data_IF_481528585567
#
_entry.id   IF_481528585567
#
_cell.length_a   1.000
_cell.length_b   1.000
_cell.length_c   1.000
_cell.angle_alpha   90.00
_cell.angle_beta   90.00
_cell.angle_gamma   90.00
#
_symmetry.space_group_name_H-M   'P 1'
#
loop_
_entity.id
_entity.type
_entity.pdbx_description
1 polymer ?
#
# COMPACT_ATOMS: atom_id res chain seq x y z
N UNK A 1 -17.13 11.19 -0.60
CA UNK A 1 -15.86 9.84 0.36
C UNK A 1 -15.52 10.44 1.13
N UNK A 2 -15.85 10.04 2.45
CA UNK A 2 -14.95 10.56 3.48
C UNK A 2 -13.68 10.13 3.96
N UNK A 3 -12.35 11.03 3.36
CA UNK A 3 -11.17 10.72 3.20
C UNK A 3 -10.71 9.66 4.35
N UNK A 4 -11.34 9.87 5.93
CA UNK A 4 -10.85 8.84 6.59
C UNK A 4 -11.17 7.14 6.46
N UNK A 5 -11.24 7.03 5.92
CA UNK A 5 -11.75 5.41 5.39
C UNK A 5 -11.08 4.90 4.13
N UNK A 6 -10.31 5.99 3.11
CA UNK A 6 -9.96 5.40 2.36
C UNK A 6 -8.40 4.73 2.20
N UNK A 7 -8.03 3.75 1.74
CA UNK A 7 -7.25 3.17 1.47
C UNK A 7 -6.29 3.14 -0.22
N UNK A 8 -5.32 4.07 -0.14
CA UNK A 8 -3.96 3.80 -1.33
C UNK A 8 -3.28 2.51 -1.48
N UNK A 9 -3.27 2.07 -2.90
CA UNK A 9 -2.55 1.23 -2.97
C UNK A 9 -1.59 0.74 -4.11
N UNK A 10 -0.54 1.22 -4.33
CA UNK A 10 0.36 1.59 -5.05
C UNK A 10 1.31 0.30 -5.64
N UNK A 11 1.01 -0.26 -6.59
CA UNK A 11 1.44 -1.84 -7.31
C UNK A 11 0.13 -2.70 -7.00
N UNK A 12 -0.37 -3.13 -7.72
CA UNK A 12 -1.58 -4.47 -8.17
C UNK A 12 -1.13 -5.24 -8.57
N UNK A 13 0.14 -5.74 -8.45
CA UNK A 13 0.58 -7.05 -8.63
C UNK A 13 0.16 -8.01 -7.73
N UNK A 14 0.45 -9.07 -7.64
CA UNK A 14 -0.03 -10.30 -6.22
C UNK A 14 -0.71 -10.33 -5.36
N UNK A 15 0.42 -9.27 -4.49
CA UNK A 15 0.66 -9.15 -3.08
C UNK A 15 -0.38 -7.67 -2.91
N UNK A 16 -0.34 -6.36 -3.78
CA UNK A 16 -1.12 -5.47 -3.43
C UNK A 16 -2.67 -5.47 -4.16
N UNK A 17 -2.79 -6.26 -5.04
CA UNK A 17 -4.25 -6.36 -5.29
C UNK A 17 -5.21 -7.26 -4.35
N UNK A 18 -4.37 -8.49 -4.08
CA UNK A 18 -4.81 -9.02 -2.64
C UNK A 18 -5.18 -8.85 -1.43
N UNK A 19 -4.53 -7.60 -0.91
CA UNK A 19 -4.02 -6.81 0.17
C UNK A 19 -5.24 -5.45 -0.20
N UNK A 20 -5.51 -5.23 -1.00
CA UNK A 20 -5.97 -4.38 -1.67
C UNK A 20 -7.49 -4.90 -1.72
N UNK A 21 -8.05 -5.83 -2.00
CA UNK A 21 -9.44 -6.25 -1.95
C UNK A 21 -9.58 -6.90 -0.82
N UNK A 22 -8.95 -7.07 0.45
CA UNK A 22 -9.14 -7.32 1.69
C UNK A 22 -9.55 -6.15 2.31
N UNK A 23 -9.03 -4.91 2.06
CA UNK A 23 -9.55 -3.99 2.78
C UNK A 23 -11.06 -3.18 2.61
N UNK A 24 -10.92 -3.30 0.41
CA UNK A 24 -12.00 -3.37 0.19
C UNK A 24 -13.37 -4.00 0.24
N UNK A 25 -13.31 -5.37 1.06
CA UNK A 25 -13.76 -6.08 1.44
C UNK A 25 -14.32 -5.98 2.81
N UNK A 26 -13.51 -5.32 3.66
CA UNK A 26 -13.60 -4.72 5.22
C UNK A 26 -14.40 -3.81 5.46
N UNK A 27 -14.91 -3.17 4.18
CA UNK A 27 -15.65 -1.57 4.14
C UNK A 27 -14.64 -0.61 4.33
N UNK A 28 -13.43 -0.74 3.29
CA UNK A 28 -12.90 0.76 3.67
C UNK A 28 -13.12 0.96 2.00
N UNK A 29 -12.85 1.72 1.33
CA UNK A 29 -12.21 2.42 0.26
C UNK A 29 -11.51 2.04 -0.40
N UNK A 30 -10.68 1.87 -1.33
CA UNK A 30 -9.86 1.28 -2.22
C UNK A 30 -9.34 2.64 -3.36
N UNK A 31 -8.18 2.57 -3.19
CA UNK A 31 -7.89 3.62 -4.72
C UNK A 31 -6.44 2.97 -4.98
N UNK A 32 -6.67 2.12 -5.82
CA UNK A 32 -5.42 1.28 -6.87
C UNK A 32 -4.48 2.08 -8.15
N UNK A 33 -3.37 2.58 -7.36
CA UNK A 33 -3.00 2.29 -8.33
C UNK A 33 -1.67 1.63 -9.15
N UNK A 34 -1.51 1.35 -10.33
CA UNK A 34 -0.67 0.57 -11.12
C UNK A 34 -0.11 1.62 -12.59
N UNK A 35 1.02 1.14 -12.96
CA UNK A 35 1.29 1.33 -14.16
C UNK A 35 0.97 0.51 -15.47
N UNK A 36 0.83 -0.84 -15.21
CA UNK A 36 0.07 -1.76 -16.27
C UNK A 36 -1.20 -1.61 -16.39
N UNK A 37 -1.41 -0.73 -17.28
CA UNK A 37 -2.70 -0.41 -18.30
C UNK A 37 -3.82 -1.81 -18.31
N UNK A 38 -3.29 -2.88 -18.58
CA UNK A 38 -4.35 -4.00 -18.95
C UNK A 38 -4.74 -4.55 -17.25
N UNK A 39 -3.48 -4.06 -16.67
CA UNK A 39 -4.63 -4.88 -14.74
C UNK A 39 -5.27 -3.84 -14.46
N UNK A 40 -5.08 -2.35 -14.79
CA UNK A 40 -5.78 -2.14 -14.34
C UNK A 40 -7.21 -1.87 -15.31
N UNK A 41 -7.28 -1.73 -16.28
CA UNK A 41 -8.70 -1.94 -17.56
C UNK A 41 -9.47 -3.35 -16.61
N UNK A 42 -8.29 -4.62 -16.19
CA UNK A 42 -8.94 -6.04 -15.63
C UNK A 42 -9.71 -5.64 -14.48
N UNK A 43 -8.82 -5.10 -13.39
CA UNK A 43 -9.27 -5.31 -12.40
C UNK A 43 -10.69 -4.19 -11.86
N UNK A 44 -10.89 -2.86 -13.05
CA UNK A 44 -12.14 -2.16 -13.12
C UNK A 44 -13.00 -2.59 -13.88
N UNK A 45 -12.64 -3.69 -14.82
CA UNK A 45 -14.07 -4.37 -15.59
C UNK A 45 -14.37 -6.12 -14.34
N UNK A 46 -13.93 -6.10 -12.91
CA UNK A 46 -13.96 -6.76 -12.16
C UNK A 46 -13.39 -8.09 -12.40
N UNK A 47 -12.17 -8.05 -13.33
CA UNK A 47 -11.55 -9.60 -13.48
C UNK A 47 -9.84 -9.46 -12.64
N UNK A 48 -9.38 -10.52 -12.40
CA UNK A 48 -7.94 -10.84 -11.78
C UNK A 48 -6.68 -10.69 -13.50
N UNK A 49 -6.00 -10.00 -13.22
CA UNK A 49 -5.14 -9.99 -14.25
C UNK A 49 -3.96 -11.60 -13.91
N UNK A 50 -4.22 -12.27 -12.93
CA UNK A 50 -3.11 -13.51 -12.88
C UNK A 50 -4.59 -13.73 -12.06
N UNK A 51 -4.06 -15.50 -11.73
CA UNK A 51 -4.63 -16.41 -10.77
C UNK A 51 -3.92 -16.55 -8.98
N UNK A 52 -4.71 -15.97 -8.41
CA UNK A 52 -4.83 -16.38 -6.40
C UNK A 52 -6.07 -16.80 -6.29
N UNK A 53 -5.66 -17.84 -4.95
CA UNK A 53 -6.76 -18.38 -4.33
C UNK A 53 -7.89 -17.17 -3.81
N UNK A 54 -8.78 -16.96 -3.98
CA UNK A 54 -10.37 -16.18 -3.95
C UNK A 54 -10.37 -14.90 -4.22
N UNK A 55 -8.89 -14.96 -5.12
CA UNK A 55 -8.77 -13.08 -5.59
C UNK A 55 -10.59 -12.78 -6.56
N UNK A 56 -10.29 -13.74 -7.26
CA UNK A 56 -11.59 -13.12 -8.43
C UNK A 56 -12.56 -12.89 -7.80
N UNK A 57 -13.32 -14.01 -6.69
CA UNK A 57 -14.44 -13.77 -5.95
C UNK A 57 -14.74 -12.25 -5.25
N UNK A 58 -13.13 -12.09 -4.59
CA UNK A 58 -12.88 -10.72 -4.00
C UNK A 58 -13.50 -9.41 -4.49
N UNK A 59 -12.57 -9.42 -6.03
CA UNK A 59 -12.40 -8.67 -6.78
C UNK A 59 -13.78 -8.30 -7.17
N UNK A 60 -14.74 -9.49 -7.93
CA UNK A 60 -16.00 -9.18 -8.21
C UNK A 60 -16.79 -8.54 -7.06
N UNK A 61 -16.34 -8.53 -5.83
CA UNK A 61 -17.79 -8.02 -5.00
C UNK A 61 -16.94 -6.36 -4.79
N UNK A 62 -16.06 -5.89 -4.48
CA UNK A 62 -15.52 -4.87 -4.88
C UNK A 62 -15.13 -3.69 -6.34
N UNK A 63 -14.83 -4.54 -6.90
CA UNK A 63 -14.37 -3.65 -8.44
C UNK A 63 -15.71 -2.63 -8.48
N UNK A 64 -15.33 -1.36 -9.10
CA UNK A 64 -16.38 -0.08 -9.25
C UNK A 64 -17.22 -0.11 -8.53
N UNK A 65 -16.88 -0.48 -7.38
CA UNK A 65 -17.75 0.05 -6.00
C UNK A 65 -16.89 0.39 -4.82
N UNK A 66 -16.21 0.03 -3.91
CA UNK A 66 -15.36 -0.03 -2.98
C UNK A 66 -13.39 -0.29 -3.39
N UNK A 67 -13.48 -0.75 -4.65
CA UNK A 67 -12.28 -0.73 -5.19
C UNK A 67 -12.61 0.06 -6.99
N UNK A 68 -11.15 0.92 -6.94
CA UNK A 68 -10.93 1.26 -8.14
C UNK A 68 -9.85 1.62 -8.52
N UNK A 69 -9.10 1.29 -9.80
CA UNK A 69 -8.17 1.19 -10.03
C UNK A 69 -7.62 2.40 -11.17
N UNK A 70 -6.41 2.67 -11.39
CA UNK A 70 -5.91 4.11 -12.10
C UNK A 70 -4.75 3.55 -12.60
N UNK A 71 -4.38 4.20 -13.63
CA UNK A 71 -2.73 4.60 -13.74
C UNK A 71 -2.11 6.11 -13.31
N UNK A 72 -3.19 6.70 -13.13
CA UNK A 72 -3.24 8.11 -12.23
C UNK A 72 -2.68 8.13 -10.72
N UNK A 73 -1.63 8.38 -10.65
CA UNK A 73 -1.13 8.61 -9.06
C UNK A 73 -2.06 9.86 -8.16
N UNK A 74 -2.38 10.84 -8.97
CA UNK A 74 -3.34 11.91 -7.92
C UNK A 74 -4.36 11.52 -7.35
N UNK A 75 -5.10 10.28 -8.16
CA UNK A 75 -6.10 9.68 -7.50
C UNK A 75 -6.09 9.33 -5.84
N UNK A 76 -4.53 9.53 -5.63
CA UNK A 76 -4.19 8.50 -4.03
C UNK A 76 -4.22 10.04 -3.16
N UNK A 77 -4.78 11.28 -3.36
CA UNK A 77 -5.08 12.33 -2.92
C UNK A 77 -6.05 11.92 -1.88
N UNK A 78 -6.96 10.99 -2.62
CA UNK A 78 -8.56 10.32 -1.95
C UNK A 78 -8.00 9.71 -0.25
N UNK A 79 -6.48 9.53 -0.40
CA UNK A 79 -6.40 8.15 0.43
C UNK A 79 -6.00 8.99 1.99
N UNK A 80 -6.29 8.20 3.23
CA UNK A 80 -5.59 8.54 4.14
C UNK A 80 -4.20 7.66 4.60
N UNK A 81 -4.33 6.40 4.05
CA UNK A 81 -3.30 5.52 3.97
C UNK A 81 -2.71 4.99 2.69
N UNK A 82 -1.57 5.14 2.44
CA UNK A 82 -0.91 4.49 1.12
C UNK A 82 -0.12 3.30 1.54
N UNK A 83 -0.35 2.46 0.77
CA UNK A 83 0.60 1.42 0.85
C UNK A 83 1.45 1.11 -0.59
N UNK A 84 2.35 0.82 -0.25
CA UNK A 84 3.95 1.05 -1.77
C UNK A 84 4.29 -0.81 -1.69
N UNK A 85 3.69 -1.25 -2.29
CA UNK A 85 4.07 -2.58 -2.99
C UNK A 85 4.11 -2.83 -4.53
N UNK A 86 5.83 -2.41 -4.89
CA UNK A 86 5.98 -2.48 -6.32
C UNK A 86 7.03 -3.63 -5.89
N UNK A 87 7.28 -3.99 -6.98
CA UNK A 87 8.51 -5.28 -6.98
C UNK A 87 10.14 -4.14 -6.77
N UNK A 88 10.65 -5.24 -5.73
CA UNK A 88 12.20 -4.85 -5.64
C UNK A 88 12.77 -6.26 -5.74
N UNK A 89 13.26 -6.63 -6.95
CA UNK A 89 13.83 -7.91 -7.85
C UNK A 89 15.61 -7.58 -7.38
N UNK A 90 16.07 -8.59 -6.61
CA UNK A 90 17.32 -8.99 -6.43
C UNK A 90 18.64 -8.51 -7.56
N UNK A 91 19.18 -7.67 -7.36
CA UNK A 91 20.79 -7.74 -8.42
C UNK A 91 21.25 -8.74 -8.08
N UNK A 92 22.54 -8.95 -9.47
CA UNK A 92 23.50 -10.01 -9.83
C UNK A 92 24.07 -9.88 -8.35
N UNK A 93 24.49 -8.95 -7.78
CA UNK A 93 25.40 -8.52 -6.43
C UNK A 93 24.27 -9.10 -4.86
N UNK A 94 23.49 -9.89 -5.44
CA UNK A 94 22.33 -9.98 -4.26
C UNK A 94 21.57 -8.59 -3.19
N UNK A 95 21.98 -7.71 -3.95
CA UNK A 95 20.80 -6.09 -3.24
C UNK A 95 19.45 -6.11 -3.93
N UNK A 96 18.86 -5.90 -3.38
CA UNK A 96 17.35 -5.96 -3.95
C UNK A 96 17.38 -4.11 -4.07
N UNK A 97 16.83 -4.25 -5.58
CA UNK A 97 16.75 -3.14 -6.51
C UNK A 97 15.97 -2.44 -5.93
N UNK A 98 15.72 -1.04 -5.65
CA UNK A 98 14.83 0.02 -5.45
C UNK A 98 14.50 0.85 -6.70
N UNK A 99 14.70 0.51 -7.91
CA UNK A 99 14.21 1.01 -9.27
C UNK A 99 12.62 0.80 -9.78
N UNK A 100 12.02 0.51 -8.97
CA UNK A 100 10.47 0.59 -8.62
C UNK A 100 10.01 1.26 -7.59
N UNK A 101 11.09 1.82 -6.16
CA UNK A 101 10.37 2.24 -4.90
C UNK A 101 10.24 3.72 -5.19
N UNK A 102 11.82 3.76 -5.74
CA UNK A 102 11.89 5.36 -5.82
C UNK A 102 10.85 5.94 -6.77
N UNK A 103 10.75 5.69 -8.59
CA UNK A 103 9.93 6.50 -9.18
C UNK A 103 8.32 6.21 -8.24
N UNK A 104 7.88 5.15 -7.77
CA UNK A 104 6.68 5.09 -6.71
C UNK A 104 6.70 6.23 -5.45
N UNK A 105 7.71 6.39 -4.54
CA UNK A 105 7.90 7.10 -3.71
C UNK A 105 8.11 8.94 -4.26
N UNK A 106 8.62 9.21 -5.81
CA UNK A 106 8.76 10.59 -5.99
C UNK A 106 6.94 11.06 -6.67
N UNK A 107 6.45 10.32 -7.09
CA UNK A 107 5.01 10.13 -7.69
C UNK A 107 4.52 10.48 -6.20
N UNK A 108 4.41 9.95 -4.88
CA UNK A 108 3.53 9.74 -3.97
C UNK A 108 4.19 11.52 -3.32
N UNK A 109 5.34 11.78 -3.53
CA UNK A 109 5.79 12.90 -3.18
C UNK A 109 5.08 14.36 -4.11
N UNK A 110 4.66 13.85 -5.02
CA UNK A 110 3.97 15.01 -5.90
C UNK A 110 2.38 14.70 -5.49
N UNK A 111 1.68 13.36 -4.94
CA UNK A 111 0.32 13.59 -4.16
C UNK A 111 0.73 14.21 -3.11
N UNK A 112 1.70 13.86 -2.27
CA UNK A 112 1.78 14.66 -0.75
C UNK A 112 1.82 16.13 -0.89
N UNK A 113 2.37 16.90 -2.10
CA UNK A 113 3.01 18.07 -2.11
C UNK A 113 1.97 19.01 -2.08
N UNK A 114 0.28 18.36 -3.06
CA UNK A 114 -0.52 18.92 -3.35
C UNK A 114 -2.21 18.57 -2.59
N UNK A 115 -1.82 17.40 -1.80
CA UNK A 115 -2.80 17.37 -0.28
C UNK A 115 -2.34 18.36 0.66
N UNK A 116 -4.21 18.32 1.06
CA UNK A 116 -4.16 19.67 2.14
C UNK A 116 -4.31 18.82 3.56
N UNK A 117 -4.65 17.17 3.28
CA UNK A 117 -4.83 16.62 4.46
C UNK A 117 -3.16 15.75 5.03
N UNK A 118 -3.26 14.93 5.91
CA UNK A 118 -2.47 14.12 6.50
C UNK A 118 -2.75 12.92 6.01
N UNK A 119 -1.31 12.70 5.58
CA UNK A 119 -1.45 11.16 5.00
C UNK A 119 -0.18 10.41 5.43
N UNK A 120 -0.56 9.07 5.67
CA UNK A 120 0.32 7.93 6.20
C UNK A 120 1.34 7.08 4.63
N UNK A 121 1.99 7.12 4.77
CA UNK A 121 2.90 6.50 3.60
C UNK A 121 3.44 5.08 4.71
N UNK A 122 2.84 3.86 4.05
CA UNK A 122 3.26 2.96 4.30
C UNK A 122 4.24 2.35 3.14
N UNK A 123 5.53 1.77 3.22
CA UNK A 123 6.70 0.85 2.36
C UNK A 123 6.58 -0.46 2.91
N UNK A 124 5.61 -0.85 2.30
CA UNK A 124 5.32 -2.48 2.07
C UNK A 124 6.64 -3.13 1.50
N UNK A 125 6.98 -2.84 0.08
CA UNK A 125 7.74 -3.12 -0.58
C UNK A 125 9.12 -3.63 0.25
N UNK A 126 9.96 -4.57 0.38
CA UNK A 126 11.13 -5.12 0.76
C UNK A 126 12.16 -4.29 0.60
N UNK A 127 12.62 -3.36 1.40
CA UNK A 127 14.07 -2.29 1.57
C UNK A 127 15.24 -2.86 1.98
N UNK A 128 16.46 -2.73 1.99
CA UNK A 128 17.32 -2.60 2.91
C UNK A 128 16.86 -1.67 4.03
N UNK A 129 17.88 -2.42 5.37
CA UNK A 129 17.44 -1.24 6.19
C UNK A 129 18.29 -0.07 5.71
N UNK A 130 18.57 1.22 6.56
CA UNK A 130 18.65 2.53 6.46
C UNK A 130 17.79 3.10 5.08
N UNK A 131 17.39 2.23 3.90
CA UNK A 131 16.46 2.56 2.87
C UNK A 131 15.50 3.90 2.87
N UNK A 132 14.82 3.62 4.26
CA UNK A 132 13.87 4.43 4.65
C UNK A 132 14.40 5.42 5.09
N UNK A 133 15.36 5.48 5.83
CA UNK A 133 16.00 7.10 6.82
C UNK A 133 16.80 7.63 5.31
N UNK A 134 18.12 7.22 4.96
CA UNK A 134 18.49 7.23 3.89
C UNK A 134 17.74 7.94 2.68
N UNK A 135 16.83 7.40 2.23
CA UNK A 135 16.19 7.56 0.69
C UNK A 135 14.67 8.03 0.91
N UNK A 136 13.96 6.96 1.01
CA UNK A 136 12.96 6.99 1.06
C UNK A 136 12.39 8.76 1.72
N UNK A 137 12.23 8.87 3.17
CA UNK A 137 11.81 9.85 4.09
C UNK A 137 13.13 10.92 3.20
N UNK A 138 14.07 11.28 3.06
CA UNK A 138 14.62 12.75 2.39
C UNK A 138 14.35 13.23 1.08
N UNK A 139 14.11 11.94 0.18
CA UNK A 139 13.14 12.50 -0.86
C UNK A 139 11.54 12.74 -0.88
N UNK A 140 10.93 11.98 0.12
CA UNK A 140 9.13 12.53 -0.26
C UNK A 140 9.24 14.12 1.28
N UNK A 141 10.46 14.34 1.49
CA UNK A 141 10.18 15.41 2.41
C UNK A 141 10.64 16.32 1.11
N UNK A 142 11.70 16.41 0.31
CA UNK A 142 12.54 17.29 -0.45
C UNK A 142 11.59 17.64 -1.93
N UNK A 143 10.71 16.54 -2.36
CA UNK A 143 9.88 16.79 -3.24
C UNK A 143 8.50 17.29 -3.37
N UNK A 144 8.30 16.89 -2.08
CA UNK A 144 6.87 17.37 -1.15
C UNK A 144 6.48 18.80 -0.47
N UNK A 145 7.98 19.18 -0.25
CA UNK A 145 7.97 20.06 0.88
C UNK A 145 7.43 20.38 2.04
N UNK A 146 7.15 18.78 2.19
CA UNK A 146 6.47 18.69 3.75
C UNK A 146 7.05 18.22 4.07
N UNK A 147 7.10 17.99 6.06
CA UNK A 147 8.56 16.86 6.83
C UNK A 147 7.49 16.14 7.30
N UNK A 148 7.83 14.86 7.55
CA UNK A 148 7.51 13.21 7.95
C UNK A 148 7.04 13.69 9.28
N UNK A 149 6.45 13.31 9.91
CA UNK A 149 6.01 12.94 11.41
C UNK A 149 5.30 14.39 11.82
N UNK A 150 5.32 15.50 11.30
CA UNK A 150 4.60 16.47 11.06
C UNK A 150 3.50 16.61 9.81
N UNK A 151 3.73 16.83 9.05
CA UNK A 151 2.75 16.68 7.88
C UNK A 151 2.42 15.73 6.97
N UNK A 152 3.72 14.77 6.84
CA UNK A 152 2.71 13.48 6.67
C UNK A 152 3.42 12.26 7.40
N UNK A 153 2.71 11.07 7.45
CA UNK A 153 3.69 10.33 8.50
C UNK A 153 3.86 8.86 7.66
N UNK A 154 5.04 7.95 8.10
CA UNK A 154 6.03 7.04 7.36
C UNK A 154 5.79 6.28 8.47
N UNK A 155 6.09 4.90 7.84
CA UNK A 155 6.20 3.81 8.18
C UNK A 155 7.03 2.33 7.32
N UNK A 156 7.58 1.94 8.28
CA UNK A 156 8.22 0.45 7.14
C UNK A 156 7.25 -0.72 7.59
N UNK A 157 6.37 -1.52 6.67
CA UNK A 157 5.27 -2.19 7.71
C UNK A 157 5.61 -3.30 6.15
N UNK A 158 6.47 -4.32 6.30
CA UNK A 158 6.74 -5.44 5.37
C UNK A 158 5.75 -6.06 5.54
N UNK A 159 5.27 -7.65 4.25
CA UNK A 159 4.36 -8.12 4.50
C UNK A 159 5.17 -9.92 4.43
N UNK A 160 4.59 -10.50 5.33
CA UNK A 160 5.49 -12.04 5.27
C UNK A 160 4.66 -13.59 4.69
N UNK A 161 3.77 -12.86 3.66
CA UNK A 161 2.81 -14.29 3.58
C UNK A 161 3.41 -14.49 1.82
N UNK A 162 2.80 -16.04 2.17
CA UNK A 162 3.35 -16.98 1.21
C UNK A 162 2.13 -16.83 -0.25
N UNK A 163 3.12 -16.80 -1.26
CA UNK A 163 2.15 -17.00 -2.50
C UNK A 163 0.94 -18.33 -2.86
N UNK A 164 -0.25 -17.93 -3.21
CA UNK A 164 -1.45 -19.36 -3.36
C UNK A 164 -2.23 -19.09 -2.38
N UNK A 165 -2.06 -18.45 -1.04
CA UNK A 165 -2.88 -18.26 0.14
C UNK A 165 -3.31 -16.89 0.68
N UNK A 166 -2.69 -15.91 -0.51
CA UNK A 166 -2.47 -14.25 -0.29
C UNK A 166 -3.69 -13.66 0.63
N UNK A 167 -4.64 -14.09 0.42
CA UNK A 167 -5.91 -13.34 1.19
C UNK A 167 -6.24 -14.35 2.11
N UNK A 168 -6.52 -15.87 2.72
CA UNK A 168 -6.25 -15.93 3.59
C UNK A 168 -4.99 -16.17 4.70
N UNK A 169 -4.08 -15.71 4.47
CA UNK A 169 -2.92 -15.58 5.31
C UNK A 169 -2.76 -13.95 5.53
N UNK A 170 -3.53 -12.84 4.65
CA UNK A 170 -3.44 -11.55 5.44
C UNK A 170 -4.44 -11.39 5.94
N UNK A 171 -5.44 -12.15 5.87
CA UNK A 171 -6.58 -12.30 6.83
C UNK A 171 -6.72 -12.91 8.47
N UNK A 172 -5.25 -13.82 8.58
CA UNK A 172 -5.12 -14.34 9.73
C UNK A 172 -3.46 -14.49 9.85
N UNK A 173 -3.37 -13.34 10.20
CA UNK A 173 -2.04 -12.64 10.36
C UNK A 173 -1.68 -13.05 11.90
N UNK A 174 -0.53 -14.17 12.03
CA UNK A 174 0.09 -14.04 13.85
C UNK A 174 0.66 -12.91 14.38
N UNK A 175 1.22 -11.95 13.49
CA UNK A 175 2.25 -10.94 13.83
C UNK A 175 2.07 -9.69 12.23
N UNK A 176 2.44 -8.76 12.94
CA UNK A 176 2.24 -7.41 11.94
C UNK A 176 3.68 -6.85 12.67
N UNK A 177 4.27 -6.72 11.45
CA UNK A 177 5.31 -5.60 12.01
C UNK A 177 5.16 -4.24 11.69
N UNK A 178 5.47 -3.26 12.32
CA UNK A 178 5.04 -1.74 12.10
C UNK A 178 6.67 -1.44 12.39
N UNK A 179 7.89 -0.75 11.70
CA UNK A 179 8.32 0.04 11.63
C UNK A 179 8.27 1.48 12.29
N UNK A 180 7.80 2.22 12.64
CA UNK A 180 7.35 3.60 13.15
C UNK A 180 8.48 4.77 12.94
N UNK A 181 8.15 5.89 12.21
CA UNK A 181 8.90 7.15 11.98
C UNK A 181 8.12 7.93 13.16
N UNK A 182 6.72 7.91 13.67
CA UNK A 182 6.55 8.80 14.70
C UNK A 182 5.04 8.00 15.04
N UNK A 183 4.67 7.89 15.93
CA UNK A 183 3.15 7.07 16.86
C UNK A 183 2.06 7.26 16.55
N UNK A 184 2.25 8.40 15.97
CA UNK A 184 0.62 8.70 15.19
C UNK A 184 0.81 7.84 13.51
N UNK A 185 1.58 7.53 13.10
CA UNK A 185 1.43 6.76 12.00
C UNK A 185 1.35 5.28 12.40
N UNK A 186 2.13 4.77 13.48
CA UNK A 186 1.91 3.29 14.14
C UNK A 186 0.85 2.97 14.81
N UNK A 187 0.15 3.82 14.96
CA UNK A 187 -0.70 3.61 15.73
C UNK A 187 -2.13 3.30 14.86
N UNK A 188 -1.72 4.65 13.70
CA UNK A 188 -2.95 4.41 12.65
C UNK A 188 -3.15 3.39 12.12
N UNK A 189 -1.60 2.60 11.67
CA UNK A 189 -1.66 1.61 10.80
C UNK A 189 -2.08 0.27 11.55
N UNK A 190 -1.60 0.43 12.93
CA UNK A 190 -2.00 -1.55 13.87
C UNK A 190 -3.71 -1.31 13.88
N UNK A 191 -4.49 0.32 13.88
CA UNK A 191 -5.94 -0.28 14.06
C UNK A 191 -6.58 -0.13 12.97
N UNK A 192 -5.84 0.22 11.10
CA UNK A 192 -6.26 -0.35 10.38
C UNK A 192 -6.16 -2.14 9.93
N UNK A 193 -5.16 -2.81 10.56
CA UNK A 193 -4.83 -3.97 10.83
C UNK A 193 -5.65 -4.92 11.84
N UNK A 194 -5.94 -4.01 12.91
CA UNK A 194 -7.25 -4.68 13.97
C UNK A 194 -8.36 -4.68 12.92
N UNK A 195 -8.67 -3.94 12.73
CA UNK A 195 -9.89 -3.92 11.64
C UNK A 195 -10.52 -5.00 10.48
N UNK A 196 -9.35 -4.95 9.87
CA UNK A 196 -9.45 -5.93 8.85
C UNK A 196 -9.09 -7.53 9.45
N UNK A 197 -7.93 -7.81 9.99
CA UNK A 197 -7.74 -9.48 10.37
C UNK A 197 -8.64 -9.57 10.95
N UNK A 198 -9.09 -11.44 10.96
CA UNK A 198 -10.20 -12.17 11.54
C UNK A 198 -9.72 -12.56 12.83
N UNK A 199 -8.43 -12.36 13.11
CA UNK A 199 -8.01 -12.89 14.94
C UNK A 199 -6.68 -11.18 14.73
N UNK A 200 -7.27 -10.45 16.19
CA UNK A 200 -6.31 -9.67 15.91
C UNK A 200 -4.83 -10.15 16.22
N UNK A 201 -3.97 -9.98 15.27
CA UNK A 201 -2.52 -10.04 15.46
C UNK A 201 -1.72 -9.36 16.07
N UNK A 202 -0.68 -10.07 16.45
CA UNK A 202 0.55 -9.57 17.30
C UNK A 202 1.14 -8.31 16.75
N UNK A 203 0.90 -6.92 17.79
CA UNK A 203 1.75 -5.26 16.35
C UNK A 203 2.49 -5.56 17.42
N UNK A 204 3.78 -5.81 16.46
CA UNK A 204 5.65 -5.49 16.98
C UNK A 204 6.57 -4.15 16.19
#
# INVERSE_FOLDING_TARGET
>A
MEPEMTVGMVGLGKLGLSIASCFADNGFNLVGVDINEDFVRKINAGKTPFRETGLQDAISRCAGKSLKASTDFSTLDAARWIFVIVPTPSKKDGVYSNDFVIPAARSIAKVLKQSSGYKVVAITSTVFPGTMNNLIKPLLESESGKKCGRDFGLVYNPEFIAQGSLIRDFLNQEMVLIGEYDKRSGDEIAALYMKVQKTPPNIA
#
